data_IF_137121026579
#
_entry.id   IF_137121026579
#
_cell.length_a   1.000
_cell.length_b   1.000
_cell.length_c   1.000
_cell.angle_alpha   90.00
_cell.angle_beta   90.00
_cell.angle_gamma   90.00
#
_symmetry.space_group_name_H-M   'P 1'
#
loop_
_entity.id
_entity.type
_entity.pdbx_description
1 polymer ?
#
# COMPACT_ATOMS: atom_id res chain seq x y z
N UNK A 1 -23.64 -25.72 6.49
CA UNK A 1 -23.59 -27.06 7.28
C UNK A 1 -23.01 -28.02 6.03
N UNK A 2 -23.90 -28.17 5.46
CA UNK A 2 -23.14 -28.96 3.90
C UNK A 2 -21.84 -28.72 3.37
N UNK A 3 -22.48 -27.02 2.86
CA UNK A 3 -21.40 -26.30 2.03
C UNK A 3 -19.69 -26.07 3.02
N UNK A 4 -19.93 -25.53 4.73
CA UNK A 4 -18.82 -25.08 5.40
C UNK A 4 -18.28 -26.88 5.48
N UNK A 5 -18.72 -28.04 5.73
CA UNK A 5 -18.00 -29.12 5.98
C UNK A 5 -17.63 -29.61 4.48
N UNK A 6 -17.56 -29.10 3.67
CA UNK A 6 -17.44 -29.69 2.34
C UNK A 6 -15.95 -28.40 1.84
N UNK A 7 -16.36 -26.80 2.31
CA UNK A 7 -15.18 -25.92 2.59
C UNK A 7 -13.54 -26.82 3.21
N UNK A 8 -14.15 -26.90 4.73
CA UNK A 8 -12.64 -26.93 5.16
C UNK A 8 -12.21 -28.89 4.93
N UNK A 9 -13.07 -29.83 4.68
CA UNK A 9 -12.69 -31.02 4.16
C UNK A 9 -11.65 -30.51 2.73
N UNK A 10 -11.56 -29.37 1.87
CA UNK A 10 -10.91 -28.89 0.49
C UNK A 10 -9.71 -28.53 1.39
N UNK A 11 -9.76 -27.81 2.41
CA UNK A 11 -8.82 -27.00 3.27
C UNK A 11 -7.73 -28.04 4.14
N UNK A 12 -8.54 -29.03 4.42
CA UNK A 12 -7.64 -30.09 5.55
C UNK A 12 -6.92 -30.87 4.11
N UNK A 13 -7.48 -31.53 2.79
CA UNK A 13 -6.91 -31.65 2.00
C UNK A 13 -5.48 -30.97 1.44
N UNK A 14 -6.21 -29.48 0.52
CA UNK A 14 -4.66 -28.73 0.22
C UNK A 14 -3.60 -28.67 1.54
N UNK A 15 -3.98 -29.22 2.82
CA UNK A 15 -3.17 -28.81 3.91
C UNK A 15 -2.79 -27.13 4.01
N UNK A 16 -3.46 -26.15 3.69
CA UNK A 16 -3.37 -24.54 3.62
C UNK A 16 -4.13 -24.23 5.38
N UNK A 17 -3.14 -23.46 5.60
CA UNK A 17 -3.77 -22.93 7.17
C UNK A 17 -4.05 -21.45 7.66
N UNK A 18 -3.19 -20.86 6.21
CA UNK A 18 -3.35 -19.56 6.57
C UNK A 18 -4.29 -18.85 5.38
N UNK A 19 -5.44 -18.43 5.13
CA UNK A 19 -6.23 -17.76 4.42
C UNK A 19 -7.71 -16.43 4.95
N UNK A 20 -7.42 -15.63 4.20
CA UNK A 20 -8.32 -14.68 4.55
C UNK A 20 -9.51 -14.74 5.39
N UNK A 21 -10.01 -13.48 6.17
CA UNK A 21 -11.09 -14.07 7.05
C UNK A 21 -12.50 -13.76 6.04
N UNK A 22 -13.21 -14.23 5.88
CA UNK A 22 -14.72 -14.52 4.97
C UNK A 22 -14.18 -15.18 3.89
N UNK A 23 -12.88 -15.52 3.66
CA UNK A 23 -12.95 -16.63 1.98
C UNK A 23 -14.15 -17.64 2.10
N UNK A 24 -14.71 -18.74 3.37
CA UNK A 24 -15.90 -19.40 3.03
C UNK A 24 -16.67 -18.82 2.72
N UNK A 25 -17.36 -17.42 2.68
CA UNK A 25 -18.42 -16.77 2.37
C UNK A 25 -18.61 -16.26 0.91
N UNK A 26 -17.20 -15.79 0.63
CA UNK A 26 -16.55 -15.95 -1.22
C UNK A 26 -16.63 -17.30 -1.93
N UNK A 27 -16.47 -18.50 -1.31
CA UNK A 27 -16.25 -19.72 -1.62
C UNK A 27 -17.50 -20.02 -1.73
N UNK A 28 -18.73 -19.85 -0.84
CA UNK A 28 -20.46 -20.24 -1.07
C UNK A 28 -20.77 -19.43 -2.52
N UNK A 29 -20.38 -18.01 -3.08
CA UNK A 29 -20.77 -17.83 -3.85
C UNK A 29 -20.38 -17.94 -5.28
N UNK A 30 -19.35 -18.75 -4.93
CA UNK A 30 -18.38 -18.72 -6.18
C UNK A 30 -19.11 -19.81 -6.65
N UNK A 31 -19.30 -19.87 -8.33
CA UNK A 31 -19.78 -21.14 -9.65
C UNK A 31 -18.46 -21.59 -10.02
N UNK A 32 -18.47 -22.60 -10.18
CA UNK A 32 -17.38 -23.35 -10.86
C UNK A 32 -17.55 -23.69 -12.04
N UNK A 33 -16.49 -23.59 -12.91
CA UNK A 33 -16.69 -24.39 -14.45
C UNK A 33 -15.96 -25.56 -14.88
N UNK A 34 -16.67 -25.68 -15.94
CA UNK A 34 -16.41 -27.78 -16.26
C UNK A 34 -14.80 -27.22 -17.12
N UNK A 35 -14.27 -26.75 -17.09
CA UNK A 35 -12.82 -26.35 -17.85
C UNK A 35 -11.76 -27.11 -17.01
N UNK A 36 -11.36 -28.28 -17.79
CA UNK A 36 -9.65 -28.64 -17.00
C UNK A 36 -8.73 -28.21 -16.97
N UNK A 37 -8.58 -26.53 -17.39
CA UNK A 37 -6.99 -26.06 -17.87
C UNK A 37 -7.69 -24.64 -16.75
N UNK A 38 -6.53 -24.58 -15.42
CA UNK A 38 -6.26 -23.32 -14.74
C UNK A 38 -5.81 -22.22 -15.63
N UNK A 39 -4.95 -22.62 -16.78
CA UNK A 39 -4.30 -21.94 -17.22
C UNK A 39 -4.90 -22.06 -18.88
N UNK A 40 -5.32 -21.13 -19.85
CA UNK A 40 -5.35 -21.55 -20.99
C UNK A 40 -4.08 -21.98 -21.56
N UNK A 41 -4.02 -23.24 -22.61
CA UNK A 41 -2.15 -23.52 -22.57
C UNK A 41 -1.78 -22.12 -23.71
N UNK A 42 -2.30 -21.24 -24.54
CA UNK A 42 -1.74 -20.24 -25.59
C UNK A 42 -1.17 -19.23 -24.64
N UNK A 43 -1.90 -19.08 -23.55
CA UNK A 43 -1.50 -17.82 -22.47
C UNK A 43 -0.61 -18.33 -21.59
N UNK A 44 -0.73 -19.11 -20.97
CA UNK A 44 1.10 -19.78 -20.57
C UNK A 44 2.06 -19.89 -21.52
N UNK A 45 1.70 -20.67 -22.70
CA UNK A 45 2.53 -19.92 -23.46
C UNK A 45 3.22 -18.79 -23.96
N UNK A 46 2.46 -17.74 -24.10
CA UNK A 46 2.35 -16.21 -24.70
C UNK A 46 2.97 -15.53 -23.24
N UNK A 47 2.94 -15.77 -21.93
CA UNK A 47 3.37 -15.46 -21.00
C UNK A 47 5.14 -15.68 -20.71
N UNK A 48 4.73 -17.05 -21.26
CA UNK A 48 6.77 -17.24 -21.23
C UNK A 48 7.49 -17.41 -21.92
N UNK A 49 7.18 -17.07 -23.07
CA UNK A 49 7.87 -17.22 -24.36
C UNK A 49 8.98 -15.79 -24.40
N UNK A 50 8.62 -14.86 -23.82
CA UNK A 50 9.75 -13.69 -23.60
C UNK A 50 11.12 -14.04 -22.65
N UNK A 51 10.78 -15.20 -22.14
CA UNK A 51 11.97 -15.53 -21.06
C UNK A 51 12.67 -16.60 -21.60
N UNK A 52 13.97 -16.64 -21.57
CA UNK A 52 14.83 -18.02 -21.97
C UNK A 52 14.94 -18.96 -20.50
N UNK A 53 14.30 -19.93 -20.35
CA UNK A 53 14.20 -20.22 -18.94
C UNK A 53 15.00 -21.68 -19.26
N UNK A 54 16.18 -21.95 -18.25
CA UNK A 54 16.50 -23.67 -18.39
C UNK A 54 15.36 -24.64 -18.90
N UNK A 55 15.90 -25.70 -19.46
CA UNK A 55 14.59 -26.78 -19.83
C UNK A 55 14.06 -27.45 -18.55
N UNK A 56 15.31 -27.40 -17.49
CA UNK A 56 14.51 -28.24 -15.88
C UNK A 56 13.95 -27.40 -15.04
N UNK A 57 14.25 -25.70 -15.50
CA UNK A 57 13.27 -25.05 -14.69
C UNK A 57 11.56 -25.06 -15.83
N UNK A 58 11.71 -24.66 -16.58
CA UNK A 58 10.60 -24.64 -17.51
C UNK A 58 9.63 -26.09 -17.15
N UNK A 59 10.38 -27.29 -17.14
CA UNK A 59 9.71 -28.33 -17.45
C UNK A 59 9.11 -28.39 -15.89
N UNK A 60 9.63 -28.06 -14.77
CA UNK A 60 9.68 -28.13 -13.25
C UNK A 60 8.03 -27.21 -13.08
N UNK A 61 7.79 -26.14 -14.27
CA UNK A 61 6.76 -25.43 -14.21
C UNK A 61 5.69 -25.95 -14.68
N UNK A 62 5.91 -26.96 -15.97
CA UNK A 62 5.13 -27.74 -16.78
C UNK A 62 4.39 -29.08 -16.25
N UNK A 63 5.43 -29.46 -15.45
CA UNK A 63 4.73 -30.33 -14.51
C UNK A 63 3.72 -29.65 -12.95
N UNK A 64 4.46 -28.65 -13.10
CA UNK A 64 3.63 -28.45 -11.42
C UNK A 64 2.33 -27.72 -11.76
N UNK A 65 1.93 -27.45 -13.42
CA UNK A 65 0.73 -27.07 -13.62
C UNK A 65 -0.18 -28.45 -13.45
N UNK A 66 0.23 -29.15 -14.65
CA UNK A 66 -0.31 -30.32 -14.93
C UNK A 66 -0.84 -31.08 -13.47
N UNK A 67 0.48 -30.76 -11.96
CA UNK A 67 -0.26 -31.38 -11.26
C UNK A 67 -1.57 -30.82 -10.41
N UNK A 68 -1.72 -29.53 -10.87
CA UNK A 68 -2.77 -28.70 -10.50
C UNK A 68 -3.84 -29.28 -11.36
N UNK A 69 -3.95 -29.46 -12.65
CA UNK A 69 -5.30 -29.72 -13.30
C UNK A 69 -5.43 -31.01 -13.43
N UNK A 70 -4.52 -32.23 -12.91
CA UNK A 70 -4.92 -33.10 -12.66
C UNK A 70 -5.64 -34.05 -11.37
N UNK A 71 -5.46 -32.97 -10.61
CA UNK A 71 -6.23 -33.06 -9.21
C UNK A 71 -7.67 -32.12 -9.50
N UNK A 72 -8.76 -32.44 -9.61
CA UNK A 72 -9.81 -32.00 -9.66
C UNK A 72 -9.97 -31.05 -8.55
N UNK A 73 -9.77 -31.23 -7.18
CA UNK A 73 -9.63 -30.53 -5.99
C UNK A 73 -9.43 -29.76 -5.84
N UNK A 74 -7.32 -29.27 -6.26
CA UNK A 74 -6.74 -28.67 -6.63
C UNK A 74 -7.44 -27.69 -7.22
N UNK A 75 -8.12 -28.08 -8.64
CA UNK A 75 -7.68 -27.37 -9.84
C UNK A 75 -9.35 -26.11 -9.34
N UNK A 76 -10.10 -26.52 -8.71
CA UNK A 76 -11.65 -26.03 -9.05
C UNK A 76 -11.07 -25.18 -7.83
N UNK A 77 -10.40 -25.17 -6.67
CA UNK A 77 -10.11 -24.42 -5.55
C UNK A 77 -8.99 -23.25 -6.21
N UNK A 78 -8.19 -24.25 -6.94
CA UNK A 78 -7.06 -22.70 -7.73
C UNK A 78 -8.30 -21.57 -8.04
N UNK A 79 -9.08 -22.24 -9.26
CA UNK A 79 -10.27 -21.55 -10.00
C UNK A 79 -10.69 -20.64 -9.62
N UNK A 80 -11.19 -20.91 -7.90
CA UNK A 80 -12.04 -20.10 -6.76
C UNK A 80 -10.93 -19.08 -6.42
N UNK A 81 -9.52 -19.43 -6.23
CA UNK A 81 -8.91 -18.17 -6.03
C UNK A 81 -8.58 -16.99 -6.98
N UNK A 82 -8.20 -17.50 -8.34
CA UNK A 82 -8.35 -16.60 -9.51
C UNK A 82 -9.45 -16.03 -9.35
N UNK A 83 -11.09 -16.21 -9.52
CA UNK A 83 -12.39 -15.56 -9.26
C UNK A 83 -11.97 -14.73 -8.41
N UNK A 84 -11.37 -14.65 -6.87
CA UNK A 84 -12.01 -14.15 -6.08
C UNK A 84 -10.95 -12.76 -5.91
N UNK A 85 -9.53 -13.44 -6.51
CA UNK A 85 -8.45 -12.42 -6.85
C UNK A 85 -8.87 -11.25 -7.95
N UNK A 86 -10.24 -11.93 -9.50
CA UNK A 86 -9.76 -11.09 -10.09
C UNK A 86 -11.22 -10.34 -9.78
N UNK A 87 -12.06 -10.86 -9.53
CA UNK A 87 -13.62 -10.50 -9.27
C UNK A 87 -14.00 -9.79 -7.97
N UNK A 88 -13.48 -10.08 -6.87
CA UNK A 88 -13.83 -9.34 -5.80
C UNK A 88 -12.74 -8.44 -4.69
N UNK A 89 -11.89 -7.83 -5.89
CA UNK A 89 -10.54 -6.92 -6.03
C UNK A 89 -11.43 -5.53 -5.17
N UNK A 90 -13.05 -5.22 -6.06
CA UNK A 90 -13.24 -4.17 -5.25
C UNK A 90 -13.83 -4.19 -4.11
N UNK A 91 -14.20 -5.38 -3.03
CA UNK A 91 -13.93 -5.35 -1.63
C UNK A 91 -12.60 -5.22 -1.26
N UNK A 92 -12.62 -4.10 0.01
CA UNK A 92 -12.06 -3.76 1.00
C UNK A 92 -10.84 -5.01 1.51
N UNK A 93 -9.49 -4.91 1.48
CA UNK A 93 -8.57 -5.76 2.01
C UNK A 93 -8.83 -6.83 1.69
N UNK A 94 -7.53 -6.94 0.74
CA UNK A 94 -6.54 -8.35 0.32
C UNK A 94 -5.19 -8.49 0.85
N UNK A 95 -5.03 -7.78 1.87
CA UNK A 95 -3.59 -8.05 2.08
C UNK A 95 -3.38 -9.34 2.91
N UNK A 96 -4.16 -9.98 3.24
CA UNK A 96 -3.81 -11.68 4.02
C UNK A 96 -3.82 -12.50 2.92
N UNK A 97 -3.81 -12.53 1.40
CA UNK A 97 -2.80 -13.44 0.67
C UNK A 97 -0.95 -14.12 1.28
N UNK A 98 -1.40 -14.72 2.46
CA UNK A 98 0.80 -14.31 2.95
C UNK A 98 1.10 -15.39 1.84
N UNK A 99 0.65 -16.73 2.14
CA UNK A 99 1.01 -17.93 1.39
C UNK A 99 -0.11 -18.80 1.10
N UNK A 100 0.70 -19.02 0.09
CA UNK A 100 -0.48 -19.83 -1.08
C UNK A 100 0.37 -21.17 -1.50
N UNK A 101 0.35 -22.48 -0.63
CA UNK A 101 1.39 -23.57 -0.62
C UNK A 101 0.91 -24.29 -0.28
N UNK A 102 0.15 -25.22 -0.91
CA UNK A 102 -0.78 -26.38 -0.89
C UNK A 102 0.42 -27.39 -0.72
N UNK A 103 0.23 -28.45 0.63
CA UNK A 103 1.03 -29.32 0.94
C UNK A 103 1.00 -30.38 -0.40
N UNK A 104 -0.27 -30.47 -0.26
CA UNK A 104 -1.24 -31.97 -1.56
C UNK A 104 -0.29 -31.80 -3.05
N UNK A 105 0.47 -30.69 -3.07
CA UNK A 105 1.34 -30.77 -4.15
C UNK A 105 2.63 -30.82 -4.19
N UNK A 106 3.23 -31.45 -2.84
CA UNK A 106 4.43 -31.95 -2.30
C UNK A 106 5.68 -31.00 -3.27
N UNK A 107 6.30 -31.44 -4.07
CA UNK A 107 7.50 -30.66 -4.39
C UNK A 107 7.16 -29.51 -5.26
N UNK A 108 5.49 -29.44 -5.65
CA UNK A 108 5.10 -28.08 -6.36
C UNK A 108 5.07 -27.22 -6.03
N UNK A 109 4.61 -27.31 -4.50
CA UNK A 109 3.50 -26.47 -3.59
C UNK A 109 4.10 -24.73 -3.97
N UNK A 110 5.61 -24.78 -4.11
CA UNK A 110 6.08 -23.61 -4.24
C UNK A 110 5.64 -22.78 -5.99
N UNK A 111 5.60 -23.32 -6.86
CA UNK A 111 4.96 -22.99 -7.97
C UNK A 111 3.73 -22.39 -7.73
N UNK A 112 3.42 -23.03 -6.93
CA UNK A 112 1.41 -22.61 -6.93
C UNK A 112 1.17 -21.46 -6.98
N UNK A 113 1.70 -20.87 -6.00
CA UNK A 113 1.28 -19.03 -6.14
C UNK A 113 1.25 -18.21 -7.35
N UNK A 114 2.85 -18.57 -7.80
CA UNK A 114 3.14 -18.06 -9.56
C UNK A 114 1.95 -18.56 -10.09
N UNK A 115 1.37 -19.66 -10.31
CA UNK A 115 0.86 -20.17 -11.38
C UNK A 115 -0.68 -19.81 -11.33
N UNK A 116 -1.15 -19.48 -10.18
CA UNK A 116 -2.01 -18.98 -9.79
C UNK A 116 -2.25 -17.55 -10.16
N UNK A 117 -1.30 -16.88 -9.93
CA UNK A 117 -1.13 -15.52 -10.66
C UNK A 117 -1.33 -15.44 -12.06
N UNK A 118 -0.08 -16.18 -13.05
CA UNK A 118 -0.68 -16.52 -13.99
C UNK A 118 -2.08 -16.35 -14.69
N UNK A 119 -2.75 -17.55 -14.04
CA UNK A 119 -4.09 -17.58 -14.22
C UNK A 119 -4.93 -16.75 -13.95
N UNK A 120 -4.49 -15.41 -13.62
CA UNK A 120 -5.45 -13.77 -13.36
C UNK A 120 -5.51 -13.16 -14.71
N UNK A 121 -4.54 -13.21 -15.24
CA UNK A 121 -4.37 -12.70 -16.60
C UNK A 121 -4.84 -12.91 -17.51
N UNK A 122 -5.57 -13.63 -17.67
CA UNK A 122 -6.25 -13.96 -19.10
C UNK A 122 -7.85 -13.75 -18.53
N UNK A 123 -8.00 -13.79 -17.11
CA UNK A 123 -9.44 -13.90 -16.46
C UNK A 123 -9.89 -12.00 -16.25
N UNK A 124 -8.35 -11.35 -15.81
CA UNK A 124 -8.57 -9.69 -15.69
C UNK A 124 -8.61 -9.12 -17.15
N UNK A 125 -8.20 -9.93 -18.16
CA UNK A 125 -8.22 -9.01 -19.31
C UNK A 125 -9.44 -8.84 -19.96
N UNK A 126 -10.49 -10.34 -19.57
CA UNK A 126 -11.35 -10.30 -20.77
C UNK A 126 -12.42 -8.67 -19.48
N UNK A 127 -12.02 -8.42 -18.59
CA UNK A 127 -12.45 -7.08 -17.74
C UNK A 127 -12.18 -6.36 -18.25
N UNK A 128 -10.97 -5.76 -18.17
CA UNK A 128 -10.02 -4.89 -19.30
C UNK A 128 -10.91 -4.86 -20.85
N UNK A 129 -10.72 -5.22 -21.62
CA UNK A 129 -11.97 -5.67 -22.78
C UNK A 129 -13.16 -5.43 -22.46
N UNK A 130 -14.12 -5.46 -21.32
CA UNK A 130 -15.01 -4.99 -21.09
C UNK A 130 -15.44 -3.47 -20.80
N UNK A 131 -14.33 -3.35 -20.33
CA UNK A 131 -14.61 -1.73 -20.22
C UNK A 131 -13.69 -0.98 -20.98
N UNK A 132 -13.60 -1.57 -22.40
CA UNK A 132 -12.97 -1.07 -23.18
C UNK A 132 -11.57 -0.12 -22.68
N UNK A 133 -10.83 -0.88 -22.21
CA UNK A 133 -9.46 0.07 -21.58
C UNK A 133 -8.55 -0.31 -22.61
N UNK A 134 -7.54 0.18 -23.36
CA UNK A 134 -6.73 -0.13 -24.26
C UNK A 134 -5.75 -1.16 -24.23
N UNK A 135 -4.93 -2.00 -24.84
CA UNK A 135 -4.27 -2.94 -24.44
C UNK A 135 -2.78 -2.71 -24.28
N UNK A 136 -2.17 -1.15 -24.35
CA UNK A 136 -1.01 -0.78 -24.04
C UNK A 136 -1.14 0.13 -22.76
N UNK A 137 -2.30 0.22 -22.18
CA UNK A 137 -1.90 -0.04 -20.43
C UNK A 137 -1.74 -0.75 -19.66
N UNK A 138 -2.25 -1.83 -19.97
CA UNK A 138 -2.42 -2.83 -19.23
C UNK A 138 -1.11 -4.49 -20.04
N UNK A 139 -0.97 -4.86 -21.58
CA UNK A 139 -0.01 -5.66 -22.10
C UNK A 139 1.17 -6.02 -21.05
N UNK A 140 1.66 -5.40 -21.01
CA UNK A 140 3.00 -5.27 -20.12
C UNK A 140 3.34 -5.49 -18.81
N UNK A 141 2.09 -5.16 -18.21
CA UNK A 141 2.07 -4.61 -16.58
C UNK A 141 2.43 -6.44 -15.97
N UNK A 142 2.20 -7.28 -15.88
CA UNK A 142 2.24 -8.50 -15.17
C UNK A 142 3.70 -9.41 -15.95
N UNK A 143 4.45 -8.39 -17.18
CA UNK A 143 5.50 -8.94 -17.61
C UNK A 143 6.45 -7.72 -16.05
N UNK A 144 6.11 -7.04 -15.36
CA UNK A 144 7.23 -6.30 -14.63
C UNK A 144 7.54 -7.57 -13.44
N UNK A 145 6.59 -8.29 -13.53
CA UNK A 145 6.69 -9.17 -12.17
C UNK A 145 7.20 -10.31 -12.18
N UNK A 146 6.59 -10.87 -13.36
CA UNK A 146 7.23 -12.42 -13.95
C UNK A 146 8.65 -11.99 -14.14
N UNK A 147 9.15 -10.62 -15.20
CA UNK A 147 10.72 -10.90 -15.10
C UNK A 147 11.36 -10.83 -14.07
N UNK A 148 10.94 -10.20 -12.98
CA UNK A 148 11.69 -10.93 -11.42
C UNK A 148 11.94 -11.73 -10.75
N UNK A 149 10.18 -12.27 -10.85
CA UNK A 149 10.21 -13.48 -10.83
C UNK A 149 11.11 -14.77 -11.38
N UNK A 150 10.85 -15.19 -12.36
CA UNK A 150 11.33 -16.09 -13.38
C UNK A 150 13.31 -15.78 -13.71
N UNK A 151 13.54 -14.42 -13.20
CA UNK A 151 15.00 -14.07 -12.86
C UNK A 151 15.28 -14.57 -11.46
N UNK A 152 14.71 -14.42 -9.93
CA UNK A 152 14.74 -14.84 -9.16
C UNK A 152 14.87 -16.43 -8.96
N UNK A 153 14.03 -17.04 -9.66
CA UNK A 153 13.74 -18.69 -10.16
C UNK A 153 15.20 -19.14 -10.77
N UNK A 154 15.69 -18.41 -11.51
CA UNK A 154 16.93 -19.15 -12.39
C UNK A 154 18.07 -18.57 -11.49
N UNK A 155 18.78 -17.67 -10.44
CA UNK A 155 19.34 -17.66 -9.96
C UNK A 155 19.80 -18.19 -8.81
N UNK A 156 18.30 -18.52 -8.31
CA UNK A 156 17.97 -18.93 -6.29
C UNK A 156 17.50 -20.55 -6.69
N UNK A 157 16.89 -20.75 -7.50
CA UNK A 157 15.94 -22.02 -7.69
C UNK A 157 14.64 -21.51 -7.06
N UNK A 158 14.56 -20.61 -6.06
CA UNK A 158 12.93 -20.49 -5.53
C UNK A 158 12.33 -19.72 -6.49
N UNK A 159 10.72 -20.63 -6.41
CA UNK A 159 9.78 -19.83 -6.93
C UNK A 159 8.31 -19.33 -6.57
N UNK A 160 8.81 -19.33 -5.26
CA UNK A 160 7.85 -18.73 -4.71
C UNK A 160 6.97 -17.31 -4.34
N UNK A 161 5.79 -16.84 -3.88
CA UNK A 161 5.86 -15.71 -4.29
C UNK A 161 6.15 -14.41 -3.06
N UNK A 162 6.73 -13.81 -3.31
CA UNK A 162 7.59 -12.75 -2.38
C UNK A 162 6.42 -11.83 -2.60
N UNK A 163 5.55 -11.17 -1.25
CA UNK A 163 4.71 -10.17 -1.51
C UNK A 163 3.65 -10.30 -2.37
N UNK A 164 2.92 -11.11 -1.75
CA UNK A 164 1.86 -11.44 -3.19
C UNK A 164 0.92 -10.32 -2.92
N UNK A 165 0.41 -10.16 -2.17
CA UNK A 165 -0.80 -8.88 -2.23
C UNK A 165 -0.29 -7.61 -3.04
N UNK A 166 1.28 -7.44 -2.96
CA UNK A 166 2.06 -6.47 -4.28
C UNK A 166 1.79 -6.77 -5.63
N UNK A 167 2.17 -8.44 -5.49
CA UNK A 167 2.34 -8.89 -6.83
C UNK A 167 0.77 -8.63 -7.62
N UNK A 168 -0.36 -9.45 -6.97
CA UNK A 168 -2.04 -9.83 -7.45
C UNK A 168 -1.87 -8.28 -8.07
N UNK A 169 -1.69 -7.30 -7.86
CA UNK A 169 -1.62 -5.99 -8.73
C UNK A 169 -1.73 -5.99 -10.38
N UNK A 170 -0.17 -6.54 -10.11
CA UNK A 170 0.28 -6.60 -11.65
C UNK A 170 -0.74 -7.76 -12.63
N UNK A 171 -0.46 -8.94 -11.81
CA UNK A 171 -1.78 -10.07 -12.72
C UNK A 171 -2.69 -10.29 -12.53
N UNK A 172 -3.56 -9.22 -11.89
CA UNK A 172 -4.85 -8.75 -12.12
C UNK A 172 -4.82 -7.52 -13.03
N UNK A 173 -4.71 -7.05 -13.27
CA UNK A 173 -4.67 -5.94 -14.39
C UNK A 173 -5.37 -4.75 -14.02
N UNK A 174 -4.98 -4.34 -12.67
CA UNK A 174 -5.63 -3.22 -12.14
C UNK A 174 -4.85 -2.30 -11.54
N UNK A 175 -3.62 -2.40 -11.98
CA UNK A 175 -2.38 -1.40 -11.42
C UNK A 175 -1.68 -0.48 -12.92
N UNK A 176 -1.55 0.57 -13.03
CA UNK A 176 -1.45 1.21 -13.96
C UNK A 176 -0.31 1.94 -14.30
N UNK A 177 0.63 1.74 -15.16
CA UNK A 177 1.45 2.77 -14.98
C UNK A 177 1.33 3.87 -16.14
N UNK A 178 1.35 5.02 -15.47
CA UNK A 178 0.60 6.35 -16.49
C UNK A 178 1.79 7.59 -16.19
N UNK A 179 2.92 7.28 -17.22
CA UNK A 179 3.28 8.48 -17.05
C UNK A 179 5.07 7.56 -16.54
N UNK A 180 5.17 8.12 -15.47
CA UNK A 180 5.91 7.68 -14.34
C UNK A 180 5.88 6.84 -12.74
N UNK A 181 4.35 7.36 -12.63
CA UNK A 181 4.01 6.59 -11.04
C UNK A 181 2.66 5.50 -11.48
N UNK A 182 2.98 4.58 -10.88
CA UNK A 182 1.59 3.49 -10.71
C UNK A 182 0.57 4.04 -10.21
N UNK A 183 -0.55 3.59 -10.96
CA UNK A 183 -2.11 3.63 -10.18
C UNK A 183 -2.60 3.02 -9.77
N UNK A 184 -3.68 2.99 -8.46
CA UNK A 184 -4.40 1.45 -8.01
C UNK A 184 -5.71 2.42 -7.56
N UNK A 185 -7.24 2.10 -7.66
CA UNK A 185 -8.24 2.48 -6.88
C UNK A 185 -7.53 2.10 -5.39
N UNK A 186 -8.43 3.13 -5.33
CA UNK A 186 -7.99 2.75 -3.12
C UNK A 186 -9.79 3.68 -2.84
N UNK A 187 -10.30 3.02 -1.82
CA UNK A 187 -11.11 4.04 -0.47
C UNK A 187 -10.30 4.07 0.41
N UNK A 188 -10.78 5.54 0.61
CA UNK A 188 -10.01 6.18 1.88
C UNK A 188 -10.55 5.43 3.27
N UNK A 189 -10.32 4.52 3.83
CA UNK A 189 -10.20 4.20 5.24
C UNK A 189 -9.54 4.67 6.73
N UNK A 190 -9.01 5.71 6.37
CA UNK A 190 -8.02 6.56 7.15
C UNK A 190 -8.75 6.99 7.76
N UNK A 191 -8.68 7.39 9.76
CA UNK A 191 -9.37 7.78 10.72
C UNK A 191 -9.56 9.66 10.48
N UNK A 192 -9.80 10.33 9.75
CA UNK A 192 -10.07 11.60 9.17
C UNK A 192 -10.76 11.82 8.30
N UNK A 193 -11.31 13.14 7.93
CA UNK A 193 -12.23 13.35 7.50
C UNK A 193 -11.54 14.95 6.57
N UNK A 194 -11.47 15.43 5.35
CA UNK A 194 -11.19 16.55 4.83
C UNK A 194 -12.47 17.47 4.76
N UNK A 195 -11.93 18.92 4.75
CA UNK A 195 -12.62 20.17 4.44
C UNK A 195 -12.16 21.03 3.56
N UNK A 196 -12.92 21.61 2.59
CA UNK A 196 -13.00 22.99 2.17
C UNK A 196 -13.59 23.53 2.20
N UNK A 197 -12.91 25.16 2.58
CA UNK A 197 -13.61 26.61 2.50
C UNK A 197 -14.15 26.69 1.14
N UNK A 198 -15.02 27.44 1.52
CA UNK A 198 -15.91 27.82 0.30
C UNK A 198 -15.59 28.97 -0.02
N UNK A 199 -15.38 30.24 0.35
CA UNK A 199 -14.21 31.16 0.01
C UNK A 199 -13.46 31.16 -0.26
N UNK A 200 -12.75 30.82 0.31
CA UNK A 200 -10.99 30.69 0.67
C UNK A 200 -10.26 29.34 -0.22
N UNK A 201 -11.13 28.21 -0.69
CA UNK A 201 -10.48 27.25 -0.94
C UNK A 201 -9.76 26.58 -0.06
N UNK A 202 -9.20 27.02 0.86
CA UNK A 202 -8.45 26.51 1.78
C UNK A 202 -8.75 25.13 2.39
N UNK A 203 -8.23 23.95 2.21
CA UNK A 203 -8.66 22.52 2.71
C UNK A 203 -7.73 22.62 4.00
N UNK A 204 -8.55 22.25 5.23
CA UNK A 204 -8.36 21.43 6.25
C UNK A 204 -8.56 19.76 6.88
N UNK A 205 -8.18 19.67 7.39
CA UNK A 205 -8.26 18.12 7.72
C UNK A 205 -8.53 17.77 9.32
N UNK A 206 -9.39 17.23 9.60
CA UNK A 206 -10.05 17.10 11.45
C UNK A 206 -9.72 15.12 11.41
N UNK A 207 -9.02 14.72 12.33
CA UNK A 207 -9.48 13.69 13.19
C UNK A 207 -10.83 12.83 13.76
N UNK A 208 -10.84 11.54 13.79
CA UNK A 208 -11.80 11.29 14.00
C UNK A 208 -11.85 10.58 15.42
N UNK A 209 -12.62 10.69 16.34
CA UNK A 209 -12.50 10.88 17.41
C UNK A 209 -11.92 9.46 18.25
N UNK A 210 -10.75 9.41 19.00
CA UNK A 210 -10.40 8.16 19.81
C UNK A 210 -8.83 7.36 18.65
N UNK A 211 -8.34 8.63 17.92
CA UNK A 211 -7.08 8.29 17.54
C UNK A 211 -6.10 8.74 18.29
N UNK A 212 -4.76 7.95 18.82
CA UNK A 212 -3.89 8.24 19.80
C UNK A 212 -2.32 8.52 19.60
N UNK A 213 -2.09 9.88 19.48
CA UNK A 213 -1.36 10.04 19.42
C UNK A 213 0.13 10.41 20.32
N UNK A 214 1.68 10.84 20.13
CA UNK A 214 2.47 11.23 20.77
C UNK A 214 2.28 12.39 21.30
N UNK A 215 3.39 13.19 22.06
CA UNK A 215 3.39 14.73 22.27
C UNK A 215 4.36 15.03 20.94
N UNK A 216 4.77 14.29 19.67
CA UNK A 216 5.24 14.88 18.44
C UNK A 216 3.95 15.12 17.18
N UNK A 217 2.86 14.55 17.71
CA UNK A 217 1.38 14.56 16.47
C UNK A 217 1.79 13.12 15.85
N UNK A 218 2.41 12.40 16.26
CA UNK A 218 3.16 10.72 15.76
C UNK A 218 1.81 10.15 15.56
N UNK A 219 1.51 9.19 15.31
CA UNK A 219 -0.19 8.45 15.52
C UNK A 219 0.61 7.26 16.08
N UNK A 220 -0.33 7.09 17.41
CA UNK A 220 0.29 5.62 17.81
C UNK A 220 -0.37 4.88 18.04
N UNK A 221 -1.79 4.88 17.10
CA UNK A 221 -2.70 3.97 17.90
C UNK A 221 -3.93 4.43 16.82
N UNK A 222 -4.60 3.99 15.64
CA UNK A 222 -5.91 4.36 15.11
C UNK A 222 -7.00 3.70 15.98
N UNK A 223 -8.16 4.15 16.38
CA UNK A 223 -9.25 3.92 17.05
C UNK A 223 -9.63 2.08 16.33
N UNK A 224 -9.57 2.44 14.98
CA UNK A 224 -9.94 1.68 14.59
C UNK A 224 -9.44 -0.13 14.13
N UNK A 225 -8.28 -0.29 14.35
CA UNK A 225 -7.56 -1.39 14.87
C UNK A 225 -8.14 -2.24 15.90
N UNK A 226 -8.83 -1.77 16.63
CA UNK A 226 -10.14 -2.81 17.94
C UNK A 226 -10.78 -3.58 16.83
N UNK A 227 -11.07 -3.07 15.79
CA UNK A 227 -12.13 -4.10 14.88
C UNK A 227 -11.46 -5.09 14.00
N UNK A 228 -9.82 -4.78 13.64
CA UNK A 228 -9.21 -5.57 13.28
C UNK A 228 -7.99 -6.38 13.56
N UNK A 229 -7.80 -6.05 15.25
CA UNK A 229 -6.57 -6.36 16.06
C UNK A 229 -6.84 -8.00 16.08
N UNK A 230 -6.06 -8.56 14.96
CA UNK A 230 -5.75 -10.19 15.43
C UNK A 230 -5.01 -10.38 16.29
N UNK A 231 -5.21 -11.09 17.63
CA UNK A 231 -4.96 -11.06 18.77
C UNK A 231 -3.11 -11.94 18.99
N UNK A 232 -2.97 -12.24 17.60
CA UNK A 232 -1.56 -12.82 17.67
C UNK A 232 -0.91 -12.13 17.19
N UNK A 233 -0.91 -10.88 16.62
CA UNK A 233 -0.01 -9.38 16.32
C UNK A 233 0.35 -8.60 17.02
N UNK A 234 -0.54 -8.80 18.22
CA UNK A 234 -0.12 -7.70 19.63
C UNK A 234 0.75 -8.66 20.23
N UNK A 235 1.76 -10.02 19.93
CA UNK A 235 2.17 -11.01 20.99
C UNK A 235 3.64 -10.21 19.46
N UNK A 236 3.94 -9.99 18.62
CA UNK A 236 4.60 -9.40 17.77
C UNK A 236 5.17 -8.15 17.40
N UNK A 237 4.70 -7.62 17.60
CA UNK A 237 4.63 -5.78 17.47
C UNK A 237 4.65 -5.40 18.60
N UNK A 238 4.69 -5.62 19.61
CA UNK A 238 5.25 -5.47 21.38
C UNK A 238 6.39 -5.66 21.45
N UNK A 239 7.44 -6.39 20.55
CA UNK A 239 8.34 -6.68 20.99
C UNK A 239 8.88 -5.24 21.06
N UNK A 240 9.46 -4.48 22.27
CA UNK A 240 9.96 -3.11 22.20
C UNK A 240 11.89 -3.46 21.38
N UNK A 241 12.21 -2.60 20.62
CA UNK A 241 13.43 -3.04 20.18
C UNK A 241 14.30 -3.51 20.13
N UNK A 242 14.95 -4.87 20.37
CA UNK A 242 16.58 -5.39 21.41
C UNK A 242 17.31 -3.99 21.38
N UNK A 243 17.12 -3.47 22.72
CA UNK A 243 17.82 -2.35 23.17
C UNK A 243 19.36 -2.76 22.96
N UNK A 244 19.87 -3.95 23.01
CA UNK A 244 21.50 -4.65 23.18
C UNK A 244 21.48 -4.85 21.51
N UNK A 245 21.22 -4.48 20.41
CA UNK A 245 21.33 -4.54 18.93
C UNK A 245 22.15 -3.57 17.98
N UNK A 246 21.77 -2.47 18.63
CA UNK A 246 22.67 -1.26 18.00
C UNK A 246 21.63 -1.03 16.64
N UNK A 247 19.96 -1.97 16.45
CA UNK A 247 19.57 -1.30 15.73
C UNK A 247 18.50 -0.17 16.36
N UNK A 248 18.24 0.48 15.45
CA UNK A 248 17.62 2.33 16.26
C UNK A 248 16.26 2.39 15.04
N UNK A 249 15.33 0.84 15.24
CA UNK A 249 13.75 1.29 14.18
C UNK A 249 13.10 2.13 15.49
N UNK A 250 12.69 3.45 14.50
CA UNK A 250 12.00 4.36 15.69
C UNK A 250 11.60 4.73 16.58
N UNK A 251 12.81 4.13 17.19
CA UNK A 251 12.72 3.48 18.87
C UNK A 251 11.77 4.68 19.54
N UNK A 252 10.50 3.94 20.28
CA UNK A 252 9.78 4.44 20.57
C UNK A 252 10.33 5.07 22.00
N UNK A 253 10.34 6.23 22.44
CA UNK A 253 10.64 6.68 24.09
C UNK A 253 10.44 5.39 25.16
N UNK A 254 11.03 4.03 25.89
CA UNK A 254 9.76 4.21 26.66
C UNK A 254 9.26 4.64 27.53
N UNK A 255 9.14 5.59 27.77
CA UNK A 255 7.99 7.24 28.25
C UNK A 255 7.95 7.79 27.09
N UNK A 256 7.31 7.96 26.24
CA UNK A 256 6.76 9.21 25.79
C UNK A 256 6.14 9.58 27.18
N UNK A 257 6.03 11.30 27.43
CA UNK A 257 5.64 11.75 28.77
C UNK A 257 4.49 11.98 28.53
N UNK A 258 3.86 12.28 27.32
CA UNK A 258 2.30 12.45 27.08
C UNK A 258 2.16 12.08 25.83
N UNK A 259 0.95 11.40 25.85
CA UNK A 259 0.20 11.01 24.42
C UNK A 259 -1.18 12.06 24.88
N UNK A 260 -1.97 12.64 23.46
CA UNK A 260 -3.53 13.03 23.66
C UNK A 260 -4.20 11.97 22.80
N UNK A 261 -5.41 11.86 23.29
CA UNK A 261 -6.31 11.33 22.08
C UNK A 261 -7.55 12.07 21.75
N UNK A 262 -7.76 11.95 20.34
CA UNK A 262 -8.23 12.98 19.62
C UNK A 262 -9.49 12.57 19.98
N UNK A 263 -10.78 14.30 19.77
CA UNK A 263 -12.01 14.19 20.00
C UNK A 263 -12.65 14.95 18.79
N UNK A 264 -14.01 14.41 18.73
CA UNK A 264 -14.54 14.82 17.68
C UNK A 264 -16.09 15.70 17.94
N UNK A 265 -16.43 16.62 17.98
CA UNK A 265 -18.08 17.12 18.16
C UNK A 265 -18.91 17.90 17.00
N UNK A 266 -20.04 17.53 16.81
CA UNK A 266 -20.35 17.68 15.61
C UNK A 266 -21.78 18.26 15.95
N UNK A 267 -22.53 19.93 15.79
CA UNK A 267 -23.86 20.18 15.73
C UNK A 267 -24.20 20.16 14.49
N UNK A 268 -25.52 20.61 14.54
CA UNK A 268 -26.02 21.15 13.31
C UNK A 268 -25.70 21.37 12.31
N UNK A 269 -24.84 23.00 13.20
CA UNK A 269 -24.12 23.69 12.49
C UNK A 269 -22.46 24.02 12.67
N UNK A 270 -21.78 23.15 13.09
CA UNK A 270 -20.48 23.35 13.40
C UNK A 270 -20.25 22.14 13.87
N UNK A 271 -18.58 21.90 13.60
CA UNK A 271 -17.48 20.90 13.79
C UNK A 271 -16.50 20.76 14.54
N UNK A 272 -16.24 20.52 15.29
CA UNK A 272 -14.75 20.74 16.72
C UNK A 272 -14.07 19.17 16.40
N UNK A 273 -12.93 19.51 16.12
CA UNK A 273 -12.18 18.48 16.18
C UNK A 273 -10.62 18.96 16.44
N UNK A 274 -9.77 17.87 16.68
CA UNK A 274 -8.31 18.13 16.67
C UNK A 274 -7.48 18.55 14.98
N UNK A 275 -6.99 19.31 14.77
CA UNK A 275 -6.57 20.02 13.71
C UNK A 275 -5.16 18.87 13.42
N UNK A 276 -5.04 18.35 11.93
CA UNK A 276 -4.68 17.69 11.60
C UNK A 276 -3.72 18.86 10.00
N UNK A 277 -1.75 19.01 11.14
CA UNK A 277 -1.14 20.45 10.21
C UNK A 277 -0.85 19.48 9.37
N UNK A 278 -0.95 20.50 7.68
CA UNK A 278 -0.49 19.48 6.35
C UNK A 278 0.55 19.20 6.25
N UNK A 279 1.50 19.61 7.13
CA UNK A 279 3.61 19.16 7.19
C UNK A 279 3.48 17.56 7.42
N UNK A 280 2.30 16.68 8.07
CA UNK A 280 2.77 15.42 8.21
C UNK A 280 2.37 15.19 10.35
N UNK A 281 2.02 16.25 10.89
CA UNK A 281 1.83 15.82 12.27
C UNK A 281 0.07 16.47 13.04
N UNK A 282 -0.24 15.49 13.86
CA UNK A 282 -1.72 16.35 14.50
C UNK A 282 -1.06 17.02 15.79
N UNK A 283 -2.00 17.89 15.68
CA UNK A 283 -1.84 18.72 16.79
C UNK A 283 -3.25 17.93 18.12
N UNK A 284 -2.87 18.42 19.44
CA UNK A 284 -3.87 18.43 20.60
C UNK A 284 -4.65 19.58 20.26
N UNK A 285 -4.26 20.87 19.76
CA UNK A 285 -4.77 22.18 19.12
C UNK A 285 -6.41 21.31 18.68
N UNK A 286 -7.47 22.01 19.10
CA UNK A 286 -9.04 21.93 18.46
C UNK A 286 -9.09 23.18 17.77
N UNK A 287 -9.70 22.97 16.30
CA UNK A 287 -10.54 24.20 15.99
C UNK A 287 -11.86 23.83 15.51
N UNK A 288 -11.97 25.03 15.45
CA UNK A 288 -14.15 24.51 14.95
C UNK A 288 -14.44 25.39 13.90
N UNK A 289 -14.95 24.27 12.93
CA UNK A 289 -15.33 24.69 11.67
C UNK A 289 -16.92 25.17 11.33
N UNK A 290 -17.55 26.01 10.91
CA UNK A 290 -18.78 26.63 10.79
C UNK A 290 -19.29 25.53 9.21
N UNK A 291 -20.06 24.52 9.38
CA UNK A 291 -20.38 23.74 8.17
C UNK A 291 -21.40 24.84 6.73
N UNK A 292 -21.94 26.15 7.10
CA UNK A 292 -21.84 26.81 6.61
C UNK A 292 -20.94 27.65 5.23
N UNK A 293 -19.52 27.57 5.97
CA UNK A 293 -18.19 28.19 5.50
C UNK A 293 -17.24 27.11 4.96
N UNK A 294 -17.54 25.91 5.26
CA UNK A 294 -17.14 24.44 4.81
C UNK A 294 -17.94 23.54 4.09
N UNK A 295 -17.50 22.70 3.28
CA UNK A 295 -17.74 21.91 2.96
C UNK A 295 -16.93 20.68 3.64
N UNK A 296 -17.68 19.27 3.44
CA UNK A 296 -16.68 17.83 3.37
C UNK A 296 -16.11 17.51 1.82
N UNK A 297 -15.13 17.64 1.53
CA UNK A 297 -14.25 16.87 0.42
C UNK A 297 -14.25 15.84 0.54
N UNK A 298 -13.47 14.78 1.47
CA UNK A 298 -13.15 13.49 1.73
C UNK A 298 -13.72 12.99 3.13
N UNK A 299 -14.44 11.68 2.90
CA UNK A 299 -14.66 11.21 3.62
C UNK A 299 -14.51 8.98 3.76
N UNK A 300 -14.44 9.13 5.12
CA UNK A 300 -14.64 7.39 5.30
C UNK A 300 -15.49 6.68 3.77
N UNK A 301 -14.96 5.62 3.08
CA UNK A 301 -15.56 5.17 1.57
C UNK A 301 -15.09 5.66 1.06
N UNK A 302 -15.09 7.09 0.39
CA UNK A 302 -14.71 7.74 -0.81
C UNK A 302 -13.62 7.06 -1.36
N UNK A 303 -13.83 6.75 -2.51
CA UNK A 303 -13.05 6.74 -3.71
C UNK A 303 -11.57 7.47 -3.73
N UNK A 304 -10.28 6.89 -3.71
CA UNK A 304 -8.82 7.97 -4.01
C UNK A 304 -8.51 6.71 -5.39
N UNK A 305 -7.30 7.54 -5.59
CA UNK A 305 -6.39 6.67 -6.59
C UNK A 305 -4.69 6.54 -5.74
N UNK A 306 -4.44 5.17 -5.04
CA UNK A 306 -3.57 5.59 -4.87
C UNK A 306 -2.00 5.57 -5.51
N UNK A 307 -1.44 6.09 -5.03
CA UNK A 307 -0.29 6.18 -5.97
C UNK A 307 1.17 5.60 -5.95
N UNK A 308 2.15 5.08 -6.52
CA UNK A 308 2.92 4.09 -6.15
C UNK A 308 4.30 4.74 -6.54
N UNK A 309 5.55 4.95 -6.06
CA UNK A 309 6.75 5.01 -6.84
C UNK A 309 7.78 3.91 -7.15
N UNK A 310 7.52 3.79 -8.63
CA UNK A 310 8.66 2.88 -9.09
C UNK A 310 10.42 3.12 -8.83
N UNK A 311 11.29 2.07 -8.33
CA UNK A 311 12.51 2.65 -8.44
C UNK A 311 13.11 3.25 -9.43
N UNK A 312 13.90 4.36 -9.47
CA UNK A 312 14.48 4.64 -10.48
C UNK A 312 14.42 6.47 -10.72
N UNK A 313 14.82 7.06 -11.47
CA UNK A 313 14.96 8.25 -11.73
C UNK A 313 13.55 9.21 -12.06
N UNK A 314 13.06 10.61 -11.94
CA UNK A 314 12.22 11.01 -12.03
C UNK A 314 11.13 11.23 -10.70
N UNK A 315 11.29 10.82 -9.93
CA UNK A 315 10.66 11.69 -8.79
C UNK A 315 11.01 13.39 -9.11
N UNK A 316 9.70 13.95 -9.56
CA UNK A 316 9.91 15.49 -9.72
C UNK A 316 8.40 16.12 -9.67
N UNK A 317 8.21 17.14 -8.88
CA UNK A 317 7.38 17.98 -9.25
C UNK A 317 6.52 17.88 -10.54
N UNK A 318 6.98 17.80 -11.82
CA UNK A 318 6.21 17.93 -13.27
C UNK A 318 5.88 16.33 -13.59
N UNK A 319 6.82 15.65 -13.04
CA UNK A 319 6.38 14.18 -13.40
C UNK A 319 4.99 13.86 -12.76
N UNK A 320 4.90 13.88 -11.29
CA UNK A 320 3.89 13.78 -10.33
C UNK A 320 2.83 14.53 -11.31
N UNK A 321 2.65 15.72 -11.20
CA UNK A 321 1.51 16.42 -11.83
C UNK A 321 1.17 15.73 -13.30
N UNK A 322 1.88 15.96 -13.97
CA UNK A 322 1.61 15.02 -15.48
C UNK A 322 1.02 13.32 -15.20
N UNK A 323 1.30 12.63 -14.33
CA UNK A 323 1.01 11.30 -14.57
C UNK A 323 -0.34 11.61 -13.16
N UNK A 324 -0.04 12.45 -12.12
CA UNK A 324 -2.11 12.42 -11.40
C UNK A 324 -3.05 12.73 -12.84
N UNK A 325 -2.30 14.07 -13.78
CA UNK A 325 -3.27 13.98 -14.61
C UNK A 325 -3.65 12.93 -15.44
N UNK A 326 -3.31 12.16 -16.28
CA UNK A 326 -3.06 11.58 -16.83
C UNK A 326 -3.90 10.13 -16.29
N UNK A 327 -3.76 9.44 -14.72
CA UNK A 327 -4.72 8.99 -14.06
C UNK A 327 -5.99 9.68 -13.83
N UNK A 328 -6.11 10.83 -12.86
CA UNK A 328 -7.61 11.27 -13.30
C UNK A 328 -8.50 11.06 -15.19
N UNK A 329 -8.06 11.74 -16.05
CA UNK A 329 -8.13 11.04 -17.30
C UNK A 329 -8.68 9.64 -17.77
N UNK A 330 -7.44 8.69 -17.36
CA UNK A 330 -7.49 7.30 -17.39
C UNK A 330 -9.11 6.79 -16.57
N UNK A 331 -8.96 7.41 -15.36
CA UNK A 331 -10.10 6.61 -14.15
C UNK A 331 -11.33 7.26 -14.60
N UNK A 332 -11.30 8.81 -14.60
CA UNK A 332 -12.42 9.06 -15.17
C UNK A 332 -13.07 9.04 -16.57
N UNK A 333 -12.49 7.71 -17.38
CA UNK A 333 -12.75 7.34 -18.83
C UNK A 333 -13.35 6.23 -18.42
N UNK A 334 -12.40 4.92 -17.52
CA UNK A 334 -12.58 3.82 -17.60
C UNK A 334 -13.22 3.08 -16.76
N UNK A 335 -13.34 4.37 -15.13
CA UNK A 335 -14.11 3.85 -14.12
C UNK A 335 -14.45 4.68 -13.65
N UNK A 336 -15.74 5.30 -14.25
CA UNK A 336 -16.57 6.78 -14.09
C UNK A 336 -17.75 6.08 -13.08
N UNK A 337 -17.72 4.79 -12.62
CA UNK A 337 -18.32 4.64 -11.49
C UNK A 337 -17.95 4.91 -10.00
N UNK A 338 -16.42 5.20 -9.62
CA UNK A 338 -15.51 5.47 -8.70
C UNK A 338 -15.47 6.55 -9.08
N UNK A 339 -16.08 7.51 -7.93
CA UNK A 339 -15.94 9.12 -8.26
C UNK A 339 -14.63 9.66 -6.93
N UNK A 340 -13.28 9.29 -8.51
CA UNK A 340 -12.42 9.49 -7.78
C UNK A 340 -11.87 10.95 -6.94
N UNK A 341 -12.17 11.15 -5.76
CA UNK A 341 -11.49 12.38 -5.02
C UNK A 341 -10.46 12.73 -4.88
N UNK A 342 -9.37 12.16 -5.26
CA UNK A 342 -8.15 12.08 -5.47
C UNK A 342 -6.92 11.39 -5.21
N UNK A 343 -5.46 11.84 -5.07
CA UNK A 343 -4.67 10.73 -4.42
C UNK A 343 -4.44 10.24 -3.46
N UNK A 344 -4.00 8.89 -2.75
CA UNK A 344 -3.55 8.44 -1.32
C UNK A 344 -2.09 8.07 -1.99
N UNK A 345 -1.44 7.98 -1.05
CA UNK A 345 -0.17 7.35 -1.10
C UNK A 345 0.82 7.22 0.27
N UNK A 346 1.34 6.29 0.93
CA UNK A 346 1.81 6.13 2.40
C UNK A 346 3.58 5.93 2.28
N UNK A 347 4.25 6.24 2.12
CA UNK A 347 6.04 6.49 1.98
C UNK A 347 6.90 7.35 2.60
N UNK A 348 7.88 6.07 3.28
CA UNK A 348 9.07 6.97 4.17
C UNK A 348 9.50 8.51 3.60
N UNK A 349 8.83 8.86 1.86
CA UNK A 349 9.49 9.86 1.48
C UNK A 349 9.11 10.93 1.99
N UNK A 350 7.61 10.63 2.42
CA UNK A 350 6.82 11.79 2.73
C UNK A 350 6.93 12.88 3.96
N UNK A 351 8.00 12.28 4.82
CA UNK A 351 8.02 12.90 6.20
C UNK A 351 9.30 14.09 6.15
N UNK A 352 8.37 14.54 6.54
CA UNK A 352 9.20 16.42 6.11
C UNK A 352 10.41 16.52 7.16
N UNK A 353 10.86 15.32 7.72
CA UNK A 353 12.16 15.92 8.46
C UNK A 353 13.17 15.37 7.54
N UNK A 354 12.56 14.50 6.27
CA UNK A 354 14.27 14.72 5.27
C UNK A 354 14.60 15.99 5.12
N UNK A 355 13.63 16.90 5.01
CA UNK A 355 14.24 18.11 4.90
C UNK A 355 15.11 18.78 5.50
N UNK A 356 15.39 18.50 7.21
CA UNK A 356 16.47 18.40 7.52
C UNK A 356 17.67 18.07 7.78
N UNK A 357 17.77 16.89 6.36
CA UNK A 357 19.11 16.19 6.40
C UNK A 357 19.13 16.94 4.97
N UNK A 358 18.51 16.73 3.50
CA UNK A 358 18.61 17.41 2.37
C UNK A 358 18.44 18.80 1.74
N UNK A 359 17.70 19.02 2.75
CA UNK A 359 17.37 20.90 2.60
C UNK A 359 15.94 20.76 1.23
N UNK A 360 15.59 22.40 1.57
CA UNK A 360 14.30 22.73 0.45
C UNK A 360 15.30 22.70 -0.90
N UNK A 361 14.13 22.45 -1.66
CA UNK A 361 14.91 22.64 -2.85
C UNK A 361 15.38 21.55 -3.52
N UNK A 362 15.07 20.16 -3.10
CA UNK A 362 15.32 19.05 -3.93
C UNK A 362 14.51 18.38 -4.10
N UNK A 363 14.32 17.29 -5.34
CA UNK A 363 13.20 16.64 -5.41
C UNK A 363 12.26 16.26 -4.63
N UNK A 364 12.81 15.46 -3.51
CA UNK A 364 11.99 14.96 -2.88
C UNK A 364 11.42 16.27 -1.86
N UNK A 365 12.02 16.93 -1.81
CA UNK A 365 11.02 18.63 -0.81
C UNK A 365 10.24 19.08 -1.60
N UNK A 366 10.64 19.26 -3.24
CA UNK A 366 9.64 19.79 -3.56
C UNK A 366 8.43 18.99 -3.95
N UNK A 367 8.45 17.91 -3.99
CA UNK A 367 7.27 16.66 -3.98
C UNK A 367 6.35 16.77 -2.76
N UNK A 368 7.31 17.01 -1.70
CA UNK A 368 6.58 16.81 -0.56
C UNK A 368 5.77 18.23 -0.30
N UNK A 369 5.59 19.41 -0.64
CA UNK A 369 5.36 20.79 -0.98
C UNK A 369 3.94 20.07 -1.30
N UNK A 370 3.68 19.52 -2.64
CA UNK A 370 2.57 19.50 -3.02
C UNK A 370 1.16 18.43 -2.79
N UNK A 371 1.47 18.05 -1.54
CA UNK A 371 0.72 16.95 -0.92
C UNK A 371 0.20 17.47 0.52
N UNK A 372 -1.05 17.09 0.81
CA UNK A 372 -1.28 16.99 2.44
C UNK A 372 -0.28 15.56 2.89
N UNK A 373 -0.11 16.10 4.24
CA UNK A 373 1.03 14.94 4.71
C UNK A 373 0.13 14.65 5.89
N UNK A 374 0.03 13.61 6.39
CA UNK A 374 0.14 13.26 7.92
C UNK A 374 0.83 11.64 8.59
N UNK A 375 0.36 11.56 9.38
CA UNK A 375 1.36 10.33 10.50
C UNK A 375 0.48 9.26 10.37
N UNK A 376 0.86 8.23 9.71
CA UNK A 376 0.42 6.99 9.74
C UNK A 376 0.59 5.90 10.84
N UNK A 377 1.20 6.91 11.66
CA UNK A 377 1.90 5.44 12.88
C UNK A 377 2.85 4.52 12.55
N UNK A 378 3.46 4.07 11.34
CA UNK A 378 4.32 3.00 11.32
C UNK A 378 5.69 3.34 11.67
N UNK A 379 6.71 2.49 12.14
CA UNK A 379 8.06 2.88 12.76
C UNK A 379 8.94 2.95 11.79
N UNK A 380 9.01 4.01 10.49
CA UNK A 380 9.96 4.45 9.75
C UNK A 380 10.86 3.08 9.08
N UNK A 381 10.13 1.56 9.08
CA UNK A 381 11.23 0.92 8.57
C UNK A 381 11.31 0.65 7.11
N UNK A 382 10.46 1.36 6.70
CA UNK A 382 10.37 1.66 5.19
C UNK A 382 11.31 2.38 4.86
N UNK A 383 11.74 3.11 5.26
CA UNK A 383 13.05 3.96 5.24
C UNK A 383 14.58 2.95 4.91
N UNK A 384 14.43 2.06 6.43
CA UNK A 384 15.57 1.16 5.97
C UNK A 384 15.64 0.27 4.76
N UNK A 385 14.82 -0.39 4.39
CA UNK A 385 14.07 -1.60 3.51
C UNK A 385 14.64 -0.69 1.98
N UNK A 386 14.29 0.60 2.07
CA UNK A 386 14.40 1.28 0.23
C UNK A 386 16.17 2.04 0.56
N UNK A 387 16.02 2.77 2.01
CA UNK A 387 17.18 3.96 1.32
C UNK A 387 18.24 2.82 1.89
N UNK A 388 18.35 1.72 2.77
CA UNK A 388 19.47 0.87 2.81
C UNK A 388 20.03 -0.84 2.50
N UNK A 389 18.15 -0.67 1.85
CA UNK A 389 18.18 -2.55 1.39
C UNK A 389 18.51 -3.85 2.46
N UNK A 390 19.23 -3.29 3.32
CA UNK A 390 19.29 -4.24 4.43
C UNK A 390 18.39 -3.65 6.08
N UNK A 391 17.53 -5.14 6.82
CA UNK A 391 17.20 -4.51 8.23
C UNK A 391 18.31 -5.17 8.97
N UNK A 392 19.22 -5.84 9.02
CA UNK A 392 19.93 -6.39 9.95
C UNK A 392 21.17 -6.13 10.05
N UNK A 393 21.77 -5.05 9.87
CA UNK A 393 22.54 -4.05 10.26
C UNK A 393 22.25 -3.00 10.84
N UNK A 394 23.43 -2.98 12.43
CA UNK A 394 23.57 -1.66 12.83
C UNK A 394 23.75 -0.31 11.84
N UNK A 395 23.37 0.88 12.36
CA UNK A 395 23.12 1.90 12.00
C UNK A 395 24.66 2.63 11.45
N UNK A 396 25.33 1.91 12.31
CA UNK A 396 27.45 2.42 12.20
C UNK A 396 27.79 1.69 10.80
N UNK A 397 26.75 0.26 10.55
CA UNK A 397 27.80 -0.91 9.69
C UNK A 397 27.14 -0.07 8.22
N UNK A 398 26.19 0.50 8.12
CA UNK A 398 25.51 0.56 6.70
C UNK A 398 26.66 1.33 6.03
N UNK A 399 26.92 1.08 4.52
CA UNK A 399 27.98 1.47 3.70
C UNK A 399 26.95 2.71 3.37
N UNK A 400 27.22 4.19 3.58
CA UNK A 400 26.89 4.92 3.45
C UNK A 400 27.13 5.84 1.73
N UNK A 401 27.03 5.93 0.65
CA UNK A 401 27.37 6.22 -0.61
C UNK A 401 26.62 7.21 -1.00
N UNK A 402 25.55 7.97 -0.56
CA UNK A 402 25.27 8.71 -0.80
C UNK A 402 24.74 9.88 -0.01
N UNK A 403 24.50 11.25 -0.21
CA UNK A 403 24.26 12.36 0.76
C UNK A 403 23.16 12.14 1.89
N UNK A 404 21.93 11.31 1.16
CA UNK A 404 20.61 10.82 1.84
C UNK A 404 20.81 9.99 2.75
N UNK A 405 21.88 8.97 2.28
CA UNK A 405 22.28 7.82 3.33
C UNK A 405 23.52 8.26 4.45
N UNK A 406 23.83 9.17 4.45
CA UNK A 406 24.79 9.84 5.22
C UNK A 406 23.87 10.92 6.57
N UNK A 407 23.04 11.59 5.59
CA UNK A 407 22.78 12.46 6.43
C UNK A 407 21.15 12.20 7.05
N UNK A 408 20.19 10.76 6.61
CA UNK A 408 19.46 9.79 7.53
C UNK A 408 20.14 8.97 8.66
N UNK A 409 21.36 8.32 8.45
CA UNK A 409 22.37 8.03 9.36
C UNK A 409 22.59 8.63 10.46
N UNK A 410 23.02 10.03 10.23
CA UNK A 410 23.66 11.08 11.28
C UNK A 410 22.79 11.26 11.92
N UNK A 411 21.44 11.38 11.31
CA UNK A 411 20.30 11.64 11.97
C UNK A 411 19.46 11.08 13.16
N UNK A 412 19.57 9.52 12.57
CA UNK A 412 19.31 8.47 13.66
C UNK A 412 20.25 8.60 14.72
N UNK A 413 21.44 8.62 14.63
CA UNK A 413 22.77 8.45 15.66
C UNK A 413 22.71 9.52 16.55
N UNK A 414 21.77 10.51 16.33
CA UNK A 414 21.60 11.74 17.43
C UNK A 414 19.95 11.49 17.94
N UNK A 415 19.66 10.77 17.80
CA UNK A 415 18.54 10.35 18.50
C UNK A 415 17.16 10.85 17.45
N UNK A 416 17.36 11.56 16.42
CA UNK A 416 15.91 11.54 15.09
C UNK A 416 15.18 9.91 15.39
N UNK A 417 14.22 10.29 14.36
CA UNK A 417 13.17 9.00 14.16
C UNK A 417 12.69 9.67 12.74
N UNK A 418 12.67 8.53 11.89
CA UNK A 418 11.90 8.75 10.91
C UNK A 418 10.50 7.87 10.76
N UNK A 419 9.40 8.17 9.77
CA UNK A 419 8.18 7.53 10.19
C UNK A 419 7.92 7.43 8.75
N UNK A 420 7.40 6.08 8.57
CA UNK A 420 6.18 6.50 7.39
C UNK A 420 4.69 7.39 7.28
N UNK A 421 4.79 8.10 6.09
CA UNK A 421 4.23 9.40 6.54
C UNK A 421 2.72 9.43 5.29
N UNK A 422 1.17 9.15 5.49
CA UNK A 422 0.35 9.31 4.59
C UNK A 422 0.30 10.80 4.08
N UNK A 423 -0.16 10.64 2.76
CA UNK A 423 -0.17 11.78 2.05
C UNK A 423 -1.46 11.91 0.91
N UNK A 424 -1.87 12.98 0.81
CA UNK A 424 -3.20 13.03 0.44
C UNK A 424 -3.13 13.91 -0.78
N UNK A 425 -3.89 13.31 -1.71
CA UNK A 425 -3.53 15.02 -2.99
C UNK A 425 -5.06 14.68 -3.69
N UNK A 426 -6.00 16.06 -3.27
CA UNK A 426 -7.45 16.25 -3.55
C UNK A 426 -7.47 16.77 -5.40
N UNK A 427 -8.30 16.21 -6.22
CA UNK A 427 -8.47 16.14 -7.50
C UNK A 427 -8.22 17.63 -7.91
N UNK A 428 -8.92 18.68 -7.44
CA UNK A 428 -8.23 20.11 -7.63
C UNK A 428 -6.97 20.28 -7.42
N UNK A 429 -6.43 20.11 -6.34
CA UNK A 429 -4.65 20.46 -5.91
C UNK A 429 -4.22 19.62 -7.36
N UNK A 430 -4.49 18.23 -7.29
CA UNK A 430 -3.83 17.85 -8.34
C UNK A 430 -3.47 18.64 -9.80
N UNK A 431 -4.90 19.21 -10.05
CA UNK A 431 -4.66 19.83 -11.28
C UNK A 431 -3.93 21.33 -11.29
N UNK A 432 -4.18 22.20 -10.13
CA UNK A 432 -3.88 23.01 -10.32
C UNK A 432 -2.46 23.98 -9.67
N UNK A 433 -2.48 22.67 -8.77
CA UNK A 433 -0.73 22.32 -7.76
C UNK A 433 -0.93 23.53 -6.37
N UNK A 434 -1.79 23.81 -6.18
CA UNK A 434 -2.19 24.70 -4.51
C UNK A 434 -1.49 24.22 -3.68
N UNK A 435 -0.78 24.55 -2.83
CA UNK A 435 -0.47 24.19 -1.46
C UNK A 435 -1.53 24.07 -0.10
N UNK A 436 -0.77 22.94 0.50
CA UNK A 436 -2.05 23.01 1.28
C UNK A 436 -1.61 23.15 2.52
N UNK A 437 -0.59 23.87 2.82
CA UNK A 437 0.40 24.29 3.85
C UNK A 437 0.45 26.01 3.75
N UNK A 438 0.36 26.62 5.14
CA UNK A 438 1.29 27.70 4.96
C UNK A 438 2.19 27.97 5.82
N UNK A 439 3.14 29.22 5.44
CA UNK A 439 4.08 29.60 6.66
C UNK A 439 4.05 29.53 8.03
N UNK A 440 3.02 29.57 8.08
CA UNK A 440 2.67 29.21 9.79
C UNK A 440 2.47 27.57 10.02
N UNK A 441 2.05 26.41 9.32
CA UNK A 441 2.00 25.47 8.97
C UNK A 441 3.56 25.24 9.06
N UNK A 442 4.42 26.12 8.51
CA UNK A 442 5.75 25.16 8.40
C UNK A 442 6.77 25.92 9.63
N UNK A 443 6.34 26.78 9.96
CA UNK A 443 7.10 27.45 11.11
C UNK A 443 6.50 26.81 11.95
N UNK A 444 5.56 26.68 12.74
CA UNK A 444 5.13 25.19 13.28
C UNK A 444 5.99 24.24 13.67
N UNK A 445 5.91 23.59 12.72
CA UNK A 445 7.31 22.36 12.30
C UNK A 445 8.14 22.82 12.55
N UNK A 446 9.11 23.31 12.32
CA UNK A 446 10.46 24.18 12.60
C UNK A 446 10.42 24.69 13.80
N UNK A 447 9.91 25.07 14.87
CA UNK A 447 9.56 25.90 15.98
C UNK A 447 9.59 24.01 16.89
N UNK A 448 8.72 23.31 16.68
CA UNK A 448 9.04 22.26 17.43
C UNK A 448 9.90 20.99 17.00
N UNK A 449 10.56 21.04 15.85
CA UNK A 449 11.98 20.35 15.66
C UNK A 449 12.95 20.87 16.83
N UNK A 450 13.38 21.97 16.22
CA UNK A 450 14.39 23.09 17.79
C UNK A 450 14.09 22.81 18.62
N UNK A 451 12.89 22.82 19.53
CA UNK A 451 12.48 22.79 20.74
C UNK A 451 12.40 21.35 21.30
N UNK A 452 13.09 20.44 20.62
CA UNK A 452 13.53 18.48 20.34
C UNK A 452 14.82 18.71 20.41
N UNK A 453 15.62 19.87 20.16
CA UNK A 453 17.33 20.10 19.80
C UNK A 453 17.57 19.50 18.76
N UNK A 454 16.56 19.06 17.56
CA UNK A 454 17.26 18.77 16.02
C UNK A 454 17.35 20.12 15.52
N UNK A 455 18.35 20.02 14.72
CA UNK A 455 18.91 21.61 14.52
C UNK A 455 18.94 21.46 12.86
#
# INVERSE_FOLDING_TARGET
MKQNREYQEILDYMGMRKLPKGFEEAFSLYEPDDSKELIPKDWYEKLLAPYDLPKDKRQYLDEALAAIESDETVLNFSKFFVWDMCSMRNKYDIDNYTELMPNCLGKYNEAYGFLVLLACVPVSKKEMDRRGVPEEYYEDIPHRMIRDQLKRYVETGKIDVLDMPWKMNFYTLTIFLLDRFLFIPYQHGEGFEMYRNKSTGKVIALNDEGNVYDSEGQLLKWKLSEEWDDPEEEEESNEAPKPDTGHVYGSRPAKDPKTFVTVKKETEDEITGNYMNPVGYTEEKMITIKKSEYEKVLAKGDYMIALHIPGGEGYTPERMHSSMKLALEFFGKYYPELDMKGFWSSSWLYDKRLEMIIGKNKNITNVQDLMFRYSDGENGDMLYVHLYRNLDNTLSDYPCKTSLQIGARDFLLKGGRFCTTGMMILKEEALNGNLYFSEEDEKDFYDMMSARGYK
#
